data_IF_726828813907
#
_entry.id   IF_726828813907
#
_cell.length_a   1.000
_cell.length_b   1.000
_cell.length_c   1.000
_cell.angle_alpha   90.00
_cell.angle_beta   90.00
_cell.angle_gamma   90.00
#
_symmetry.space_group_name_H-M   'P 1'
#
loop_
_entity.id
_entity.type
_entity.pdbx_description
1 polymer ?
#
# COMPACT_ATOMS: atom_id res chain seq x y z
N UNK A 1 -20.32 -21.34 0.31
CA UNK A 1 -19.04 -21.41 0.51
C UNK A 1 -18.59 -20.14 1.61
N UNK A 2 -17.92 -20.59 3.09
CA UNK A 2 -17.77 -19.49 3.39
C UNK A 2 -16.59 -19.55 3.05
N UNK A 3 -16.17 -17.83 2.80
CA UNK A 3 -14.96 -16.73 2.51
C UNK A 3 -14.76 -16.36 3.89
N UNK A 4 -13.52 -17.09 4.35
CA UNK A 4 -13.19 -16.71 5.79
C UNK A 4 -11.32 -15.52 5.43
N UNK A 5 -11.73 -14.61 5.51
CA UNK A 5 -10.97 -13.53 5.19
C UNK A 5 -9.94 -13.27 6.42
N UNK A 6 -9.07 -13.85 7.00
CA UNK A 6 -8.42 -13.74 8.09
C UNK A 6 -7.21 -12.99 7.98
N UNK A 7 -6.39 -11.97 8.56
CA UNK A 7 -4.97 -11.21 8.39
C UNK A 7 -4.63 -10.30 9.00
N UNK A 8 -3.57 -10.90 9.28
CA UNK A 8 -2.78 -10.30 10.77
C UNK A 8 -1.34 -9.33 10.55
N UNK A 9 -1.32 -8.37 11.29
CA UNK A 9 -0.47 -7.47 11.18
C UNK A 9 0.19 -6.67 11.93
N UNK A 10 1.74 -6.14 12.16
CA UNK A 10 1.67 -4.91 13.22
C UNK A 10 2.64 -4.14 12.62
N UNK A 11 2.85 -2.76 13.07
CA UNK A 11 3.67 -1.85 12.60
C UNK A 11 4.05 -1.14 13.92
N UNK A 12 5.85 -0.54 13.81
CA UNK A 12 5.91 0.09 14.36
C UNK A 12 7.11 1.29 14.23
N UNK A 13 6.53 2.34 14.97
CA UNK A 13 7.14 3.54 14.51
C UNK A 13 8.59 4.11 15.14
N UNK A 14 9.35 3.99 15.05
CA UNK A 14 10.91 4.56 14.96
C UNK A 14 11.61 6.26 14.68
N UNK A 15 12.56 6.78 15.06
CA UNK A 15 13.21 7.92 14.99
C UNK A 15 12.16 9.30 15.12
N UNK A 16 11.20 9.17 16.38
CA UNK A 16 10.43 10.07 16.49
C UNK A 16 9.35 10.29 15.17
N UNK A 17 8.90 8.76 15.08
CA UNK A 17 8.18 8.75 13.76
C UNK A 17 8.10 8.95 12.19
N UNK A 18 9.43 9.52 12.00
CA UNK A 18 10.04 9.23 11.15
C UNK A 18 10.13 7.83 10.22
N UNK A 19 10.77 6.94 10.67
CA UNK A 19 10.63 5.21 10.01
C UNK A 19 9.43 4.89 10.28
N UNK A 20 8.51 3.99 9.71
CA UNK A 20 7.63 2.86 10.24
C UNK A 20 8.19 1.67 10.10
N UNK A 21 8.21 0.86 10.50
CA UNK A 21 8.35 -0.57 9.71
C UNK A 21 7.25 -1.61 10.09
N UNK A 22 6.65 -2.66 9.20
CA UNK A 22 6.07 -3.11 9.22
C UNK A 22 6.08 -4.63 8.84
N UNK A 23 5.06 -5.56 9.24
CA UNK A 23 4.95 -6.71 9.01
C UNK A 23 3.09 -7.43 9.07
N UNK A 24 2.53 -8.06 7.83
CA UNK A 24 1.80 -8.73 7.66
C UNK A 24 1.47 -9.93 6.91
N UNK A 25 0.33 -10.62 7.44
CA UNK A 25 -0.13 -11.63 6.67
C UNK A 25 -1.66 -11.75 6.66
N UNK A 26 -1.17 -12.12 5.47
CA UNK A 26 -2.61 -12.16 4.78
C UNK A 26 -3.32 -13.48 4.37
N UNK A 27 -4.73 -13.95 4.80
CA UNK A 27 -5.39 -15.06 4.49
C UNK A 27 -4.67 -16.19 5.15
N UNK A 28 -4.53 -16.32 6.72
CA UNK A 28 -3.73 -17.32 6.98
C UNK A 28 -4.34 -18.47 7.53
N UNK A 29 -5.03 -18.52 7.49
CA UNK A 29 -6.35 -19.87 7.55
C UNK A 29 -6.19 -20.36 6.09
N UNK A 30 -6.68 -19.38 5.11
CA UNK A 30 -6.98 -20.31 3.62
C UNK A 30 -5.95 -20.30 2.31
N UNK A 31 -5.33 -21.90 2.10
CA UNK A 31 -4.24 -21.64 1.38
C UNK A 31 -4.20 -20.92 0.05
N UNK A 32 -5.78 -21.52 -0.80
CA UNK A 32 -6.23 -20.91 -2.09
C UNK A 32 -7.41 -20.31 -1.95
N UNK A 33 -7.87 -19.29 -2.77
CA UNK A 33 -8.94 -18.91 -3.16
C UNK A 33 -9.68 -19.13 -4.84
N UNK A 34 -10.62 -19.78 -4.71
CA UNK A 34 -11.12 -20.71 -5.98
C UNK A 34 -12.40 -19.76 -6.03
N UNK A 35 -12.49 -18.97 -7.42
CA UNK A 35 -13.07 -18.24 -8.24
C UNK A 35 -13.89 -19.53 -9.35
N UNK A 36 -15.20 -19.50 -9.20
CA UNK A 36 -15.99 -20.33 -9.69
C UNK A 36 -16.98 -19.42 -10.33
N UNK A 37 -16.88 -20.16 -11.55
CA UNK A 37 -17.92 -19.13 -13.02
C UNK A 37 -18.73 -19.93 -13.13
N UNK A 38 -19.67 -19.45 -13.66
CA UNK A 38 -20.90 -20.77 -14.29
C UNK A 38 -21.45 -20.08 -15.74
N UNK A 39 -21.35 -20.70 -16.64
CA UNK A 39 -22.26 -20.23 -18.01
C UNK A 39 -23.14 -21.21 -18.00
N UNK A 40 -24.47 -20.91 -18.53
CA UNK A 40 -25.57 -21.72 -18.55
C UNK A 40 -25.95 -21.40 -19.80
N UNK A 41 -26.35 -21.67 -20.90
CA UNK A 41 -26.79 -22.10 -22.58
C UNK A 41 -28.17 -23.08 -21.87
N UNK A 42 -29.15 -23.01 -23.02
CA UNK A 42 -30.07 -24.16 -23.43
C UNK A 42 -29.24 -25.44 -23.50
N UNK A 43 -28.08 -25.21 -24.62
CA UNK A 43 -27.57 -26.66 -24.95
C UNK A 43 -26.22 -26.64 -24.90
N UNK A 44 -25.43 -26.12 -23.39
CA UNK A 44 -24.15 -26.00 -22.75
C UNK A 44 -24.47 -25.74 -21.56
N UNK A 45 -23.54 -26.53 -20.63
CA UNK A 45 -23.02 -25.97 -19.40
C UNK A 45 -21.74 -25.96 -19.24
N UNK A 46 -21.20 -24.78 -19.14
CA UNK A 46 -19.89 -24.15 -18.74
C UNK A 46 -19.37 -24.13 -17.25
N UNK A 47 -18.38 -24.72 -16.60
CA UNK A 47 -17.68 -23.97 -15.25
C UNK A 47 -16.71 -23.96 -15.28
N UNK A 48 -16.22 -22.44 -14.65
CA UNK A 48 -14.68 -22.46 -14.81
C UNK A 48 -14.68 -22.18 -13.24
N UNK A 49 -13.36 -23.01 -13.17
CA UNK A 49 -12.70 -22.86 -11.34
C UNK A 49 -10.82 -22.09 -11.50
N UNK A 50 -10.97 -21.13 -11.22
CA UNK A 50 -9.55 -20.37 -10.94
C UNK A 50 -8.92 -20.45 -9.19
N UNK A 51 -8.25 -21.52 -9.49
CA UNK A 51 -7.58 -21.02 -7.91
C UNK A 51 -5.97 -20.41 -8.02
N UNK A 52 -6.19 -19.51 -7.21
CA UNK A 52 -5.32 -18.56 -6.59
C UNK A 52 -4.42 -18.77 -5.25
N UNK A 53 -3.23 -18.49 -5.03
CA UNK A 53 -2.75 -18.39 -3.57
C UNK A 53 -3.21 -17.58 -2.98
N UNK A 54 -4.02 -17.44 -1.72
CA UNK A 54 -4.75 -16.68 -1.34
C UNK A 54 -3.76 -16.16 0.30
N UNK A 55 -2.72 -16.75 0.48
CA UNK A 55 -1.58 -16.47 1.94
C UNK A 55 -0.32 -15.79 0.93
N UNK A 56 -0.19 -14.71 1.99
CA UNK A 56 0.88 -13.61 2.07
C UNK A 56 1.73 -13.20 3.07
N UNK A 57 2.54 -12.44 3.10
CA UNK A 57 3.64 -12.47 3.81
C UNK A 57 4.07 -11.01 2.78
N UNK A 58 4.30 -9.93 4.05
CA UNK A 58 4.36 -8.57 3.05
C UNK A 58 5.10 -8.30 4.34
N UNK A 59 6.40 -7.32 4.07
CA UNK A 59 7.31 -6.40 4.96
C UNK A 59 7.50 -5.31 4.40
N UNK A 60 6.91 -3.98 5.15
CA UNK A 60 7.22 -3.09 4.67
C UNK A 60 7.79 -1.62 5.36
N UNK A 61 8.28 -0.69 4.36
CA UNK A 61 8.97 0.47 5.24
C UNK A 61 8.88 1.42 4.93
N UNK A 62 8.80 2.95 5.34
CA UNK A 62 8.21 3.61 5.22
C UNK A 62 8.68 4.64 5.84
N UNK A 63 9.60 6.06 5.27
CA UNK A 63 10.22 7.08 5.55
C UNK A 63 9.42 8.43 5.31
N UNK A 64 9.40 9.17 6.44
CA UNK A 64 8.66 10.43 6.71
C UNK A 64 9.50 11.52 6.49
N UNK A 65 9.81 12.18 5.59
CA UNK A 65 11.04 13.13 5.52
C UNK A 65 10.44 14.76 6.57
N UNK A 66 9.21 14.53 6.99
CA UNK A 66 9.11 15.18 7.76
C UNK A 66 8.13 16.84 6.53
N UNK A 67 7.96 18.27 7.38
CA UNK A 67 7.41 18.76 6.42
C UNK A 67 8.91 19.90 6.00
N UNK A 68 8.98 20.75 4.69
CA UNK A 68 10.07 21.47 3.96
C UNK A 68 9.37 22.53 5.27
N UNK A 69 10.48 22.93 5.80
CA UNK A 69 10.46 23.84 6.94
C UNK A 69 10.92 25.37 6.36
N UNK A 70 10.68 25.69 4.88
CA UNK A 70 10.84 26.88 4.16
C UNK A 70 9.93 27.84 4.35
N UNK A 71 10.14 28.38 5.95
CA UNK A 71 9.51 29.75 5.86
C UNK A 71 9.74 30.84 5.23
N UNK A 72 9.65 30.74 3.90
CA UNK A 72 10.08 31.76 2.91
C UNK A 72 8.26 32.92 3.13
N UNK A 73 8.80 33.14 4.86
CA UNK A 73 8.24 34.45 4.84
C UNK A 73 8.77 35.38 3.91
N UNK A 74 8.60 36.66 3.64
CA UNK A 74 9.28 37.35 2.85
C UNK A 74 10.14 38.11 4.42
N UNK A 75 10.86 37.52 4.87
CA UNK A 75 11.95 38.68 5.65
C UNK A 75 12.10 40.10 5.33
N UNK A 76 11.30 41.31 5.48
CA UNK A 76 11.87 42.54 4.87
C UNK A 76 13.15 42.86 5.26
N UNK A 77 13.84 42.64 3.82
CA UNK A 77 15.54 42.94 3.89
C UNK A 77 15.95 41.78 3.27
N UNK A 78 15.81 40.55 3.15
CA UNK A 78 16.33 39.64 2.59
C UNK A 78 16.64 39.55 0.96
N UNK A 79 17.42 40.64 0.49
CA UNK A 79 17.74 40.43 -0.88
C UNK A 79 18.52 39.33 -1.41
N UNK A 80 18.26 38.57 -2.48
CA UNK A 80 17.97 36.98 -3.18
C UNK A 80 18.53 37.62 -4.27
N UNK A 81 19.96 37.47 -3.84
CA UNK A 81 20.88 37.47 -5.23
C UNK A 81 20.59 36.01 -6.64
N UNK A 82 20.09 35.37 -6.14
CA UNK A 82 19.98 33.85 -6.92
C UNK A 82 18.79 34.57 -7.99
N UNK A 83 18.10 35.80 -7.95
CA UNK A 83 17.24 36.31 -9.41
C UNK A 83 18.58 36.70 -10.14
N UNK A 84 19.03 36.19 -11.11
CA UNK A 84 19.86 36.47 -12.00
C UNK A 84 18.78 36.95 -13.05
N UNK A 85 18.46 37.79 -13.09
CA UNK A 85 18.04 39.00 -13.97
C UNK A 85 18.84 38.17 -15.46
N UNK A 86 18.48 37.80 -16.39
CA UNK A 86 19.33 37.44 -17.82
C UNK A 86 19.25 38.96 -18.43
N UNK A 87 20.48 39.27 -18.77
CA UNK A 87 20.46 40.72 -19.53
C UNK A 87 20.11 40.26 -21.29
#
# INVERSE_FOLDING_TARGET
>A
MNNIWYSFGGSYKFLKNKLTRSINAYNIFQKEQVWRSFFKDNNFQTQNLNYRPARAVNVGVRWNFGKLTENVSRKLGVSNDDLKVRE
#
